data_IF_598754814101
#
_entry.id   IF_598754814101
#
_cell.length_a   1.000
_cell.length_b   1.000
_cell.length_c   1.000
_cell.angle_alpha   90.00
_cell.angle_beta   90.00
_cell.angle_gamma   90.00
#
_symmetry.space_group_name_H-M   'P 1'
#
loop_
_entity.id
_entity.type
_entity.pdbx_description
1 polymer ?
#
# COMPACT_ATOMS: atom_id res chain seq x y z
N UNK A 1 -2.57 13.98 3.59
CA UNK A 1 -2.64 14.04 5.07
C UNK A 1 -2.07 12.53 5.55
N UNK A 2 -1.04 12.84 6.88
CA UNK A 2 -0.63 11.80 7.14
C UNK A 2 -1.50 11.01 8.15
N UNK A 3 -0.91 9.83 7.99
CA UNK A 3 -2.12 8.81 8.83
C UNK A 3 -1.32 8.76 10.31
N UNK A 4 -2.89 9.22 10.74
CA UNK A 4 -2.49 9.27 12.72
C UNK A 4 -2.70 8.11 13.45
N UNK A 5 -1.69 7.16 13.42
CA UNK A 5 -1.98 6.04 14.74
C UNK A 5 -2.66 6.61 15.54
N UNK A 6 -3.85 5.93 16.30
CA UNK A 6 -4.69 6.13 17.73
C UNK A 6 -4.07 4.97 18.73
N UNK A 7 -3.89 3.78 17.80
CA UNK A 7 -3.71 2.89 18.83
C UNK A 7 -2.88 1.77 18.07
N UNK A 8 -1.99 0.84 19.04
CA UNK A 8 -1.28 -0.51 18.12
C UNK A 8 -2.40 -1.08 17.03
N UNK A 9 -1.78 -1.76 16.39
CA UNK A 9 -2.25 -2.48 15.05
C UNK A 9 -2.44 -3.67 16.03
N UNK A 10 -1.34 -4.10 16.76
CA UNK A 10 -1.62 -5.69 17.37
C UNK A 10 -2.27 -5.72 18.65
N UNK A 11 -2.14 -4.60 19.52
CA UNK A 11 -3.01 -5.04 20.96
C UNK A 11 -3.84 -4.03 21.04
N UNK A 12 -4.14 -3.29 20.32
CA UNK A 12 -5.17 -1.82 20.37
C UNK A 12 -5.13 -1.23 21.80
N UNK A 13 -3.56 -1.11 22.13
CA UNK A 13 -3.33 -0.61 22.92
C UNK A 13 -3.06 1.20 22.84
N UNK A 14 -3.48 2.01 23.37
CA UNK A 14 -3.19 3.25 23.14
C UNK A 14 -1.99 4.04 23.71
N UNK A 15 -1.16 3.35 24.44
CA UNK A 15 0.19 3.29 24.26
C UNK A 15 1.16 2.78 23.75
N UNK A 16 1.96 4.14 22.29
CA UNK A 16 3.24 3.56 22.00
C UNK A 16 4.27 4.96 21.77
N UNK A 17 5.41 5.05 21.71
CA UNK A 17 6.45 6.13 21.57
C UNK A 17 7.16 5.47 19.95
N UNK A 18 7.45 7.07 19.55
CA UNK A 18 8.94 6.72 18.32
C UNK A 18 9.73 6.08 18.60
N UNK A 19 10.13 5.15 17.81
CA UNK A 19 11.03 4.00 17.38
C UNK A 19 12.01 4.50 16.08
N UNK A 20 12.52 5.64 15.69
CA UNK A 20 13.23 5.88 15.00
C UNK A 20 12.71 6.04 13.63
N UNK A 21 13.51 5.49 12.59
CA UNK A 21 12.74 5.90 11.20
C UNK A 21 13.11 4.52 10.69
N UNK A 22 12.35 4.05 9.60
CA UNK A 22 12.89 2.58 8.78
C UNK A 22 12.05 3.23 7.23
N UNK A 23 13.21 3.14 6.54
CA UNK A 23 12.85 3.99 4.56
C UNK A 23 12.69 5.10 4.65
N UNK A 24 12.85 5.85 5.60
CA UNK A 24 12.22 7.42 5.65
C UNK A 24 11.03 7.56 6.72
N UNK A 25 10.45 6.28 6.85
CA UNK A 25 8.76 6.76 7.32
C UNK A 25 9.42 6.69 9.28
N UNK A 26 8.14 7.55 9.44
CA UNK A 26 8.23 7.46 11.05
C UNK A 26 8.30 5.98 11.60
N UNK A 27 8.80 5.31 12.03
CA UNK A 27 8.60 3.90 12.98
C UNK A 27 8.14 4.14 14.89
N UNK A 28 6.86 3.42 14.94
CA UNK A 28 6.85 3.36 16.55
C UNK A 28 6.45 1.97 17.05
N UNK A 29 6.97 2.13 18.16
CA UNK A 29 7.23 1.36 18.99
C UNK A 29 5.85 0.83 20.26
N UNK A 30 5.07 0.11 20.31
CA UNK A 30 4.02 -0.04 21.66
C UNK A 30 4.51 -0.29 22.95
N UNK A 31 4.11 0.11 24.09
CA UNK A 31 4.68 0.04 25.12
C UNK A 31 3.90 -1.40 26.29
N UNK A 32 3.01 -1.96 25.46
CA UNK A 32 2.46 -3.04 26.08
C UNK A 32 2.60 -4.00 25.49
N UNK A 33 2.60 -4.61 23.95
CA UNK A 33 3.29 -5.72 23.41
C UNK A 33 4.55 -5.67 22.96
N UNK A 34 5.19 -4.55 22.78
CA UNK A 34 6.72 -4.33 22.35
C UNK A 34 6.83 -4.24 20.50
N UNK A 35 5.33 -4.38 19.77
CA UNK A 35 5.51 -4.57 18.54
C UNK A 35 5.71 -3.37 17.74
N UNK A 36 6.33 -3.18 16.90
CA UNK A 36 6.95 -2.09 16.17
C UNK A 36 6.21 -2.23 15.15
N UNK A 37 5.27 -0.81 14.35
CA UNK A 37 4.45 -0.59 13.21
C UNK A 37 4.75 0.74 12.65
N UNK A 38 5.09 0.65 11.30
CA UNK A 38 5.21 2.07 11.06
C UNK A 38 3.90 2.53 9.98
N UNK A 39 3.65 3.94 9.57
CA UNK A 39 2.77 4.53 9.06
C UNK A 39 2.87 3.86 7.74
N UNK A 40 2.28 2.99 7.40
CA UNK A 40 1.52 2.89 6.34
C UNK A 40 1.51 4.17 5.44
N UNK A 41 2.00 4.15 4.33
CA UNK A 41 1.25 5.16 3.23
C UNK A 41 0.43 3.84 2.79
N UNK A 42 -0.84 4.52 2.25
CA UNK A 42 -2.27 3.99 2.19
C UNK A 42 -1.64 3.46 0.50
N UNK A 43 -1.66 2.30 0.66
CA UNK A 43 -1.66 1.87 -1.03
C UNK A 43 -2.26 3.18 -2.04
N UNK A 44 -1.22 4.07 -2.68
CA UNK A 44 -2.49 5.08 -3.49
C UNK A 44 -3.51 3.66 -3.89
N UNK A 45 -4.59 4.26 -3.48
CA UNK A 45 -5.96 3.78 -4.34
C UNK A 45 -5.98 4.08 -5.97
N UNK A 46 -5.21 3.11 -6.60
CA UNK A 46 -5.48 2.48 -7.50
C UNK A 46 -6.21 1.30 -7.15
N UNK A 47 -7.77 2.09 -7.34
CA UNK A 47 -8.51 1.44 -6.80
C UNK A 47 -8.80 -0.01 -7.34
N UNK A 48 -9.22 -1.12 -6.40
CA UNK A 48 -9.28 -2.15 -6.51
C UNK A 48 -9.90 -2.60 -7.99
N UNK A 49 -11.17 -2.12 -8.67
CA UNK A 49 -11.88 -1.21 -9.58
C UNK A 49 -10.89 -1.37 -11.04
N UNK A 50 -9.45 -0.48 -10.77
CA UNK A 50 -8.63 -0.61 -11.78
C UNK A 50 -7.58 -1.42 -12.16
N UNK A 51 -7.39 -2.31 -10.73
CA UNK A 51 -7.02 -3.52 -11.32
C UNK A 51 -7.83 -4.52 -11.59
N UNK A 52 -9.05 -4.77 -11.19
CA UNK A 52 -10.07 -5.75 -11.86
C UNK A 52 -10.35 -5.63 -13.13
N UNK A 53 -10.56 -4.23 -14.03
CA UNK A 53 -10.12 -3.95 -15.02
C UNK A 53 -9.38 -3.98 -15.74
N UNK A 54 -8.20 -4.25 -15.20
CA UNK A 54 -6.74 -4.37 -15.87
C UNK A 54 -6.13 -6.06 -16.15
N UNK A 55 -7.27 -6.77 -15.20
CA UNK A 55 -7.12 -8.17 -14.96
C UNK A 55 -8.30 -8.48 -16.50
N UNK A 56 -9.41 -8.09 -16.18
CA UNK A 56 -10.56 -8.53 -17.14
C UNK A 56 -9.94 -7.90 -18.57
N UNK A 57 -9.37 -6.79 -18.90
CA UNK A 57 -8.90 -6.66 -20.43
C UNK A 57 -7.63 -7.46 -20.47
N UNK A 58 -6.76 -8.32 -19.60
CA UNK A 58 -5.60 -8.95 -19.87
C UNK A 58 -6.31 -10.63 -20.30
N UNK A 59 -7.57 -10.72 -19.71
CA UNK A 59 -7.78 -12.03 -20.13
C UNK A 59 -8.94 -12.08 -21.87
N UNK A 60 -9.43 -10.40 -22.13
CA UNK A 60 -9.73 -10.32 -23.41
C UNK A 60 -8.88 -10.54 -24.36
N UNK A 61 -7.36 -10.60 -24.09
CA UNK A 61 -6.13 -10.68 -24.81
C UNK A 61 -5.92 -9.47 -25.42
N UNK A 62 -6.01 -8.26 -24.18
CA UNK A 62 -5.10 -6.75 -24.52
C UNK A 62 -3.98 -7.10 -24.09
N UNK A 63 -3.06 -6.80 -25.06
CA UNK A 63 -1.18 -6.71 -24.18
C UNK A 63 -1.15 -5.49 -23.31
N UNK A 64 -0.08 -5.85 -22.31
CA UNK A 64 0.25 -4.88 -21.05
C UNK A 64 0.18 -2.85 -21.48
N UNK A 65 0.71 -3.18 -22.72
CA UNK A 65 0.59 -1.88 -23.42
C UNK A 65 -0.47 -1.40 -24.06
N UNK A 66 -1.10 -2.36 -24.06
CA UNK A 66 -2.68 -1.19 -24.49
C UNK A 66 -3.50 -0.93 -23.66
N UNK A 67 -3.63 -2.00 -22.19
CA UNK A 67 -4.04 -1.82 -21.39
C UNK A 67 -3.52 -0.68 -20.33
N UNK A 68 -2.32 -0.58 -20.24
CA UNK A 68 -1.73 1.13 -19.71
C UNK A 68 -2.06 2.43 -20.39
N UNK A 69 -2.21 1.95 -22.02
CA UNK A 69 -2.62 3.44 -22.23
C UNK A 69 -3.71 3.24 -21.76
N UNK A 70 -5.39 2.28 -21.92
CA UNK A 70 -6.12 2.60 -21.66
C UNK A 70 -6.94 3.23 -19.88
N UNK A 71 -5.75 2.25 -19.56
CA UNK A 71 -6.19 3.00 -17.85
C UNK A 71 -5.28 4.23 -17.33
N UNK A 72 -4.71 5.03 -18.80
CA UNK A 72 -3.08 6.28 -18.29
C UNK A 72 -2.46 5.75 -17.05
N UNK A 73 -2.10 4.56 -16.86
CA UNK A 73 -0.95 3.56 -16.08
C UNK A 73 0.28 3.59 -16.59
N UNK A 74 1.49 4.01 -15.94
CA UNK A 74 2.67 4.04 -17.10
C UNK A 74 2.75 2.15 -16.67
N UNK A 75 3.18 1.65 -17.71
CA UNK A 75 3.44 0.22 -17.73
C UNK A 75 4.60 -0.15 -16.61
N UNK A 76 5.41 0.43 -16.25
CA UNK A 76 6.54 0.19 -15.05
C UNK A 76 5.53 0.14 -14.11
N UNK A 77 3.95 0.25 -13.89
CA UNK A 77 3.10 0.41 -12.61
C UNK A 77 2.40 -1.00 -12.81
N UNK A 78 1.90 -1.18 -14.14
CA UNK A 78 1.22 -2.66 -14.15
C UNK A 78 2.30 -3.86 -14.36
N UNK A 79 3.71 -4.06 -13.96
CA UNK A 79 4.11 -5.04 -13.84
C UNK A 79 4.60 -4.93 -12.66
N UNK A 80 5.13 -4.15 -11.36
CA UNK A 80 5.06 -4.31 -10.34
C UNK A 80 3.95 -4.68 -9.58
N UNK A 81 2.58 -4.45 -10.16
CA UNK A 81 0.93 -4.81 -9.31
C UNK A 81 0.57 -5.91 -9.71
N UNK A 82 0.83 -6.67 -10.70
CA UNK A 82 0.90 -8.22 -10.74
C UNK A 82 1.13 -9.01 -10.55
N UNK A 83 2.60 -8.99 -9.94
CA UNK A 83 3.83 -9.85 -9.39
C UNK A 83 4.06 -9.94 -7.80
N UNK A 84 2.64 -9.38 -7.35
CA UNK A 84 2.90 -9.65 -5.57
C UNK A 84 1.58 -9.47 -4.71
#
# INVERSE_FOLDING_TARGET
MSQIFTHCPKCQSPSFVKAGFNNGKQRYKCKDCCYYFSAHKHASHKSNDIKKMGIDMYLEGLGFRSIGRVLNISVVQSINGLSN
#
